data_IF_893383104635
#
_entry.id   IF_893383104635
#
_cell.length_a   1.000
_cell.length_b   1.000
_cell.length_c   1.000
_cell.angle_alpha   90.00
_cell.angle_beta   90.00
_cell.angle_gamma   90.00
#
_symmetry.space_group_name_H-M   'P 1'
#
loop_
_entity.id
_entity.type
_entity.pdbx_description
1 polymer ?
#
# COMPACT_ATOMS: atom_id res chain seq x y z
N UNK A 1 15.48 -0.62 -12.75
CA UNK A 1 14.81 0.50 -12.25
C UNK A 1 13.14 0.45 -12.91
N UNK A 2 13.34 0.56 -14.55
CA UNK A 2 11.89 1.44 -15.21
C UNK A 2 10.54 0.61 -14.76
N UNK A 3 10.42 0.05 -14.08
CA UNK A 3 9.02 -0.56 -13.87
C UNK A 3 8.78 -0.37 -12.61
N UNK A 4 9.13 0.48 -11.92
CA UNK A 4 8.83 0.68 -10.50
C UNK A 4 7.96 2.62 -10.80
N UNK A 5 6.45 2.41 -10.17
CA UNK A 5 6.16 3.52 -10.33
C UNK A 5 6.34 5.25 -10.36
N UNK A 6 7.42 5.37 -9.82
CA UNK A 6 8.44 7.23 -9.94
C UNK A 6 9.37 6.86 -11.23
N UNK A 7 9.50 5.79 -11.54
CA UNK A 7 10.31 6.03 -12.82
C UNK A 7 9.88 5.02 -14.21
N UNK A 8 8.54 5.46 -13.90
CA UNK A 8 7.75 4.93 -14.76
C UNK A 8 7.84 5.47 -16.42
N UNK A 9 7.90 6.77 -16.33
CA UNK A 9 7.99 7.67 -17.53
C UNK A 9 9.10 8.57 -17.41
N UNK A 10 10.37 8.36 -16.74
CA UNK A 10 11.24 9.45 -16.61
C UNK A 10 12.01 8.84 -17.92
N UNK A 11 12.83 9.37 -18.61
CA UNK A 11 13.69 9.60 -19.69
C UNK A 11 14.79 8.73 -19.09
N UNK A 12 15.34 8.20 -20.12
CA UNK A 12 16.97 7.23 -19.75
C UNK A 12 17.75 8.28 -19.22
N UNK A 13 18.47 9.13 -19.62
CA UNK A 13 19.07 9.78 -19.38
C UNK A 13 19.01 10.42 -17.49
N UNK A 14 17.62 10.60 -17.31
CA UNK A 14 17.11 11.14 -15.53
C UNK A 14 17.32 9.81 -14.73
N UNK A 15 17.38 8.43 -15.36
CA UNK A 15 17.38 6.86 -14.43
C UNK A 15 19.13 6.87 -14.21
N UNK A 16 19.66 7.20 -14.99
CA UNK A 16 21.06 7.24 -14.17
C UNK A 16 21.40 8.12 -13.64
N UNK A 17 20.99 9.74 -13.19
CA UNK A 17 21.43 10.51 -12.21
C UNK A 17 20.35 10.29 -11.09
N UNK A 18 19.11 9.20 -11.16
CA UNK A 18 18.56 8.55 -10.07
C UNK A 18 19.37 7.42 -9.56
N UNK A 19 20.10 6.57 -10.55
CA UNK A 19 20.69 5.40 -9.95
C UNK A 19 21.96 6.03 -9.29
N UNK A 20 23.01 7.16 -9.58
CA UNK A 20 23.83 7.67 -8.78
C UNK A 20 23.47 8.73 -7.42
N UNK A 21 22.53 8.72 -7.10
CA UNK A 21 21.76 8.90 -6.29
C UNK A 21 21.25 8.08 -5.29
N UNK A 22 20.97 7.07 -5.64
CA UNK A 22 20.24 5.74 -4.60
C UNK A 22 21.40 5.75 -3.16
N UNK A 23 20.72 6.29 -2.33
CA UNK A 23 21.74 6.41 -1.07
C UNK A 23 21.92 4.34 -0.68
N UNK A 24 20.68 3.65 -1.15
CA UNK A 24 21.24 2.23 -0.96
C UNK A 24 20.04 1.32 -0.59
N UNK A 25 20.01 0.12 -0.99
CA UNK A 25 19.13 -1.06 -0.98
C UNK A 25 19.08 -1.74 0.72
N UNK A 26 17.79 -1.55 1.71
CA UNK A 26 17.65 -2.01 2.76
C UNK A 26 16.94 -3.24 2.35
N UNK A 27 17.38 -4.39 3.14
CA UNK A 27 16.46 -5.31 3.54
C UNK A 27 15.86 -5.44 4.77
N UNK A 28 14.99 -6.24 4.88
CA UNK A 28 14.02 -5.67 5.85
C UNK A 28 13.11 -7.61 6.41
N UNK A 29 13.59 -7.50 7.32
CA UNK A 29 12.34 -8.53 8.39
C UNK A 29 11.03 -8.36 8.38
N UNK A 30 10.13 -9.55 7.93
CA UNK A 30 8.92 -9.20 8.28
C UNK A 30 8.91 -8.65 10.06
N UNK A 31 7.53 -7.85 10.29
CA UNK A 31 7.22 -7.18 11.50
C UNK A 31 8.22 -6.12 11.66
N UNK A 32 9.40 -6.00 11.16
CA UNK A 32 10.41 -5.12 11.14
C UNK A 32 9.74 -3.53 10.95
N UNK A 33 10.00 -2.52 11.19
CA UNK A 33 9.65 -1.36 10.97
C UNK A 33 10.92 -0.63 9.86
N UNK A 34 10.40 -0.01 8.47
CA UNK A 34 10.73 0.79 8.23
C UNK A 34 11.71 1.91 8.09
N UNK A 35 10.82 2.58 8.66
CA UNK A 35 10.41 3.98 9.78
C UNK A 35 9.20 4.21 10.57
N UNK A 36 9.44 4.82 11.69
CA UNK A 36 8.59 5.01 12.70
C UNK A 36 7.83 6.34 12.19
N UNK A 37 6.14 6.95 12.58
CA UNK A 37 5.73 7.86 12.94
C UNK A 37 6.57 8.92 13.76
N UNK A 38 6.49 10.14 13.45
CA UNK A 38 7.12 11.14 14.02
C UNK A 38 8.58 11.19 14.08
N UNK A 39 9.44 9.98 13.32
CA UNK A 39 10.69 10.59 13.40
C UNK A 39 11.20 11.22 11.97
N UNK A 40 12.27 11.40 12.61
CA UNK A 40 13.15 12.51 11.55
C UNK A 40 12.74 12.18 9.91
N UNK A 41 12.07 12.68 9.07
CA UNK A 41 11.99 12.07 7.30
C UNK A 41 13.21 12.59 6.38
N UNK A 42 14.16 11.45 6.65
CA UNK A 42 15.90 12.00 6.46
C UNK A 42 15.74 10.97 4.46
N UNK A 43 14.66 9.54 4.68
CA UNK A 43 14.73 9.19 3.24
C UNK A 43 13.35 9.21 2.74
N UNK A 44 13.07 8.89 1.29
CA UNK A 44 12.01 8.39 0.56
C UNK A 44 12.40 7.07 0.18
N UNK A 45 11.25 6.00 -0.41
CA UNK A 45 12.02 4.41 -0.71
C UNK A 45 10.80 4.47 -1.60
N UNK A 46 11.57 3.77 -2.67
CA UNK A 46 10.81 2.26 -3.41
C UNK A 46 10.49 1.04 -2.96
N UNK A 47 9.89 0.54 -2.98
CA UNK A 47 9.69 -0.52 -2.63
C UNK A 47 9.69 -1.39 -3.63
N UNK A 48 10.84 -2.74 -3.60
CA UNK A 48 11.57 -3.45 -4.63
C UNK A 48 10.57 -5.17 -4.23
N UNK A 49 10.46 -5.50 -3.64
CA UNK A 49 9.88 -6.70 -2.89
C UNK A 49 9.33 -6.43 -1.60
N UNK A 50 8.06 -7.91 -1.59
CA UNK A 50 7.17 -7.43 -0.12
C UNK A 50 6.05 -6.59 -0.24
N UNK A 51 5.50 -6.71 1.25
CA UNK A 51 4.51 -5.97 1.12
C UNK A 51 4.84 -4.95 2.45
N UNK A 52 4.46 -3.70 2.58
CA UNK A 52 4.26 -3.32 3.87
C UNK A 52 3.35 -2.20 4.12
N UNK A 53 2.76 -2.40 5.63
CA UNK A 53 1.46 -1.87 5.89
C UNK A 53 1.90 -0.26 6.67
N UNK A 54 1.32 0.78 6.27
CA UNK A 54 1.64 2.36 6.43
C UNK A 54 0.38 2.40 7.34
N UNK A 55 0.47 2.91 8.15
CA UNK A 55 -0.47 2.95 9.32
C UNK A 55 0.13 4.42 10.24
N UNK A 56 -1.28 4.98 11.37
CA UNK A 56 -1.57 5.68 12.13
C UNK A 56 -1.14 4.97 13.57
N UNK A 57 -0.44 5.63 14.67
CA UNK A 57 -0.86 5.39 15.73
C UNK A 57 -1.68 6.17 16.81
N UNK A 58 -2.61 5.53 17.47
CA UNK A 58 -3.47 6.80 18.42
C UNK A 58 -2.73 6.25 19.70
N UNK A 59 -3.35 7.08 20.31
CA UNK A 59 -2.71 7.62 21.75
C UNK A 59 -2.98 6.45 22.87
N UNK A 60 -3.72 5.76 22.83
CA UNK A 60 -4.40 4.49 23.54
C UNK A 60 -2.96 3.31 22.97
N UNK A 61 -2.60 3.17 21.83
CA UNK A 61 -1.66 2.31 21.62
C UNK A 61 -1.87 1.75 20.53
N UNK A 62 -3.02 1.71 20.04
CA UNK A 62 -4.07 0.98 18.54
C UNK A 62 -3.51 2.03 17.57
N UNK A 63 -3.40 1.00 16.30
CA UNK A 63 -3.09 1.34 14.99
C UNK A 63 -3.75 1.58 14.22
N UNK A 64 -4.10 2.43 13.39
CA UNK A 64 -5.12 2.54 12.11
C UNK A 64 -4.07 2.69 10.90
N UNK A 65 -4.54 1.00 10.17
CA UNK A 65 -3.54 1.09 8.87
C UNK A 65 -4.15 2.28 7.67
N UNK A 66 -3.59 2.58 7.29
CA UNK A 66 -3.80 3.69 6.24
C UNK A 66 -3.77 2.92 4.72
N UNK A 67 -3.02 2.36 4.55
CA UNK A 67 -2.85 1.33 3.35
C UNK A 67 -2.05 0.38 2.96
N UNK A 68 -1.81 -0.25 1.85
CA UNK A 68 -0.71 -1.56 2.04
C UNK A 68 -0.07 -1.24 0.68
N UNK A 69 1.09 -0.87 1.13
CA UNK A 69 2.00 -0.81 0.03
C UNK A 69 2.51 -1.67 -0.78
N UNK A 70 2.48 -1.92 -2.37
CA UNK A 70 2.97 -2.92 -3.04
C UNK A 70 4.24 -2.92 -3.45
N UNK A 71 5.05 -4.20 -4.05
CA UNK A 71 6.28 -3.61 -5.20
C UNK A 71 5.67 -2.46 -6.23
N UNK A 72 6.71 -1.46 -5.73
CA UNK A 72 6.61 -0.17 -7.24
C UNK A 72 5.87 0.96 -6.35
N UNK A 73 5.28 0.81 -5.35
CA UNK A 73 4.95 1.72 -4.72
C UNK A 73 6.30 2.71 -4.37
N UNK A 74 6.20 4.23 -4.02
CA UNK A 74 7.01 5.21 -3.27
C UNK A 74 6.13 5.62 -1.94
N UNK A 75 7.61 5.43 -1.02
CA UNK A 75 6.59 6.15 0.12
C UNK A 75 7.86 6.82 1.03
N UNK A 76 7.24 7.18 2.06
CA UNK A 76 8.20 7.93 3.45
C UNK A 76 8.66 9.32 2.31
N UNK A 77 8.18 9.75 1.24
CA UNK A 77 8.59 10.98 0.63
C UNK A 77 7.94 12.39 1.43
N UNK A 78 8.57 13.00 2.03
CA UNK A 78 8.19 14.66 3.06
C UNK A 78 8.34 15.78 2.53
N UNK A 79 8.39 16.61 3.21
CA UNK A 79 8.73 18.18 3.02
C UNK A 79 10.02 18.24 3.93
N UNK A 80 11.30 18.59 3.20
CA UNK A 80 12.50 18.76 4.25
C UNK A 80 12.43 19.36 5.17
N UNK A 81 13.35 18.81 6.15
CA UNK A 81 13.09 18.96 7.44
C UNK A 81 12.38 18.86 8.70
N UNK A 82 11.10 17.27 7.75
CA UNK A 82 10.16 17.07 8.57
C UNK A 82 10.28 16.47 9.01
N UNK A 83 9.19 15.94 9.76
CA UNK A 83 9.02 14.12 10.03
C UNK A 83 8.05 13.28 9.37
N UNK A 84 8.06 12.00 9.42
CA UNK A 84 7.27 11.01 8.78
C UNK A 84 5.62 11.47 9.29
N UNK A 85 4.90 11.13 8.50
CA UNK A 85 3.37 11.64 9.47
C UNK A 85 2.60 10.59 9.08
N UNK A 86 2.89 9.10 9.20
CA UNK A 86 2.91 7.72 9.25
C UNK A 86 3.74 7.06 9.82
N UNK A 87 3.93 5.83 10.14
CA UNK A 87 5.14 4.39 10.34
C UNK A 87 4.79 3.90 8.94
N UNK A 88 5.78 2.87 8.20
CA UNK A 88 6.01 2.08 7.48
C UNK A 88 6.57 0.20 8.05
N UNK A 89 5.61 -0.62 8.06
CA UNK A 89 5.69 -2.02 8.43
C UNK A 89 5.70 -2.72 8.00
N UNK A 90 6.97 -3.85 7.68
CA UNK A 90 7.31 -5.20 6.63
C UNK A 90 5.27 -5.99 7.04
N UNK A 91 5.53 -6.84 6.58
CA UNK A 91 4.06 -7.26 6.12
C UNK A 91 4.50 -8.91 6.12
N UNK A 92 5.72 -8.90 4.89
CA UNK A 92 6.50 -9.78 4.43
C UNK A 92 8.15 -9.25 4.79
N UNK A 93 8.64 -10.34 4.57
CA UNK A 93 10.23 -9.85 4.15
C UNK A 93 10.41 -8.74 2.74
N UNK A 94 11.10 -8.01 2.74
CA UNK A 94 10.89 -6.51 1.66
C UNK A 94 12.53 -6.10 1.33
N UNK A 95 12.18 -6.04 0.31
CA UNK A 95 13.45 -4.92 0.07
C UNK A 95 12.92 -3.70 -0.80
N UNK A 96 13.48 -2.91 -0.04
CA UNK A 96 13.05 -1.17 -0.42
C UNK A 96 14.54 -0.70 -1.34
N UNK A 97 14.49 0.53 -2.18
CA UNK A 97 15.71 1.18 -2.60
C UNK A 97 15.57 2.80 -1.85
N UNK A 98 16.35 2.78 -1.30
CA UNK A 98 16.53 4.32 -0.43
C UNK A 98 16.66 5.83 -1.16
N UNK A 99 16.20 6.57 -1.15
CA UNK A 99 16.92 8.10 -1.10
C UNK A 99 17.00 9.26 -0.34
N UNK A 100 18.03 9.85 -0.46
CA UNK A 100 18.28 10.52 1.08
C UNK A 100 16.53 12.25 0.17
N UNK A 101 16.20 12.66 0.94
CA UNK A 101 15.30 13.56 0.85
C UNK A 101 15.78 14.76 -0.16
N UNK A 102 17.04 15.35 0.82
CA UNK A 102 17.57 16.74 0.01
C UNK A 102 18.30 16.11 -1.34
N UNK A 103 18.48 14.91 -1.64
CA UNK A 103 19.06 14.93 -2.75
C UNK A 103 18.29 14.95 -4.14
N UNK A 104 16.80 13.78 -3.54
CA UNK A 104 15.45 13.80 -3.92
C UNK A 104 14.56 15.23 -4.51
N UNK A 105 14.78 16.14 -3.14
CA UNK A 105 14.53 17.71 -3.33
C UNK A 105 15.21 18.36 -4.75
N UNK A 106 16.95 18.06 -4.90
CA UNK A 106 17.08 18.27 -5.63
C UNK A 106 17.06 18.12 -7.25
N UNK A 107 16.93 16.61 -7.51
CA UNK A 107 16.27 16.03 -8.41
C UNK A 107 14.96 16.71 -8.70
N UNK A 108 14.62 16.69 -8.34
CA UNK A 108 12.77 17.48 -8.41
C UNK A 108 13.08 18.35 -9.19
N UNK A 109 14.03 19.54 -8.66
CA UNK A 109 14.48 20.82 -9.19
C UNK A 109 14.69 20.62 -10.50
N UNK A 110 15.35 19.96 -10.47
CA UNK A 110 15.99 19.93 -11.88
C UNK A 110 15.56 19.04 -13.11
N UNK A 111 14.66 18.52 -12.72
CA UNK A 111 13.92 17.14 -13.54
C UNK A 111 12.28 17.19 -13.19
N UNK A 112 11.79 18.55 -14.07
CA UNK A 112 9.88 18.54 -13.77
C UNK A 112 9.33 17.45 -13.78
N UNK A 113 9.75 16.45 -15.13
CA UNK A 113 9.01 14.83 -14.87
C UNK A 113 8.97 14.25 -13.83
N UNK A 114 9.88 14.09 -12.81
CA UNK A 114 10.19 13.74 -11.51
C UNK A 114 8.94 14.50 -11.03
N UNK A 115 8.79 15.64 -10.30
CA UNK A 115 8.29 16.64 -9.79
C UNK A 115 6.44 16.36 -10.35
N UNK A 116 6.44 16.11 -11.80
CA UNK A 116 4.80 15.55 -12.32
C UNK A 116 4.62 14.13 -11.75
N UNK A 117 5.62 13.18 -11.91
CA UNK A 117 5.38 11.66 -11.42
C UNK A 117 4.54 11.54 -10.11
N UNK A 118 6.02 12.48 -8.83
CA UNK A 118 5.56 12.70 -7.37
C UNK A 118 4.11 13.21 -7.41
N UNK A 119 4.04 14.35 -7.79
CA UNK A 119 2.74 14.67 -7.67
C UNK A 119 1.36 14.03 -8.46
N UNK A 120 1.41 13.51 -9.16
CA UNK A 120 0.49 12.05 -9.55
C UNK A 120 0.72 10.67 -8.35
N UNK A 121 1.49 10.39 -8.26
CA UNK A 121 1.50 9.55 -6.75
C UNK A 121 0.99 10.15 -6.12
N UNK A 122 0.75 11.14 -5.44
CA UNK A 122 0.63 12.06 -4.00
C UNK A 122 -1.09 12.29 -4.59
N UNK A 123 -1.04 12.72 -5.60
CA UNK A 123 -2.93 12.81 -5.76
C UNK A 123 -3.71 11.01 -5.94
N UNK A 124 -2.84 10.51 -6.24
CA UNK A 124 -3.40 8.89 -6.27
C UNK A 124 -3.75 8.14 -4.79
N UNK A 125 -2.51 8.77 -4.36
CA UNK A 125 -2.91 8.50 -2.18
C UNK A 125 -3.45 9.00 -1.49
N UNK A 126 -4.13 10.25 -2.27
CA UNK A 126 -4.80 11.37 -1.55
C UNK A 126 -6.31 10.58 -1.84
N UNK A 127 -6.21 9.72 -2.87
CA UNK A 127 -7.70 9.64 -3.20
C UNK A 127 -8.19 8.29 -2.64
N UNK A 128 -6.84 7.51 -2.29
CA UNK A 128 -6.56 6.16 -1.98
C UNK A 128 -7.54 6.48 0.04
N UNK A 129 -6.67 7.43 0.47
CA UNK A 129 -6.92 8.00 1.98
C UNK A 129 -8.51 8.70 1.80
N UNK A 130 -9.07 9.29 1.11
CA UNK A 130 -10.52 9.93 0.74
C UNK A 130 -11.41 8.96 0.77
N UNK A 131 -11.44 7.60 0.32
CA UNK A 131 -12.02 6.27 0.01
C UNK A 131 -12.27 6.08 1.21
N UNK A 132 -11.22 5.75 2.03
CA UNK A 132 -10.47 4.61 3.19
C UNK A 132 -11.48 6.10 4.11
N UNK A 133 -11.63 6.95 4.43
CA UNK A 133 -12.45 8.13 5.03
C UNK A 133 -13.55 7.77 4.87
N UNK A 134 -13.99 7.94 3.99
CA UNK A 134 -15.53 7.27 3.36
C UNK A 134 -15.73 6.16 3.69
N UNK A 135 -15.05 5.05 3.65
CA UNK A 135 -15.39 3.46 4.34
C UNK A 135 -15.80 3.64 5.86
N UNK A 136 -14.17 4.07 6.35
CA UNK A 136 -14.45 3.93 8.11
C UNK A 136 -16.05 5.12 8.65
N UNK A 137 -16.12 6.02 7.42
CA UNK A 137 -16.94 6.84 8.07
C UNK A 137 -18.74 6.15 8.18
N UNK A 138 -19.12 5.40 6.74
CA UNK A 138 -20.37 5.13 6.29
C UNK A 138 -20.25 3.32 6.32
N UNK A 139 -19.17 2.96 5.47
CA UNK A 139 -19.82 1.69 5.36
C UNK A 139 -19.52 0.63 6.32
N UNK A 140 -20.08 -0.15 6.07
CA UNK A 140 -20.21 -1.67 7.24
C UNK A 140 -19.16 -2.51 7.37
N UNK A 141 -18.56 -3.01 8.05
CA UNK A 141 -17.61 -4.02 8.33
C UNK A 141 -17.19 -5.06 7.15
N UNK A 142 -18.46 -5.17 6.61
CA UNK A 142 -18.29 -6.62 5.53
C UNK A 142 -17.84 -5.52 4.54
N UNK A 143 -18.51 -4.37 4.56
CA UNK A 143 -18.25 -3.56 3.08
C UNK A 143 -16.58 -3.00 3.36
N UNK A 144 -15.92 -2.76 4.26
CA UNK A 144 -15.04 -2.26 4.28
C UNK A 144 -14.01 -3.50 4.00
N UNK A 145 -14.09 -4.48 4.43
CA UNK A 145 -13.18 -5.74 4.30
C UNK A 145 -13.36 -6.02 2.78
N UNK A 146 -14.61 -6.58 1.88
CA UNK A 146 -14.80 -6.69 0.73
C UNK A 146 -14.35 -5.60 -0.17
N UNK A 147 -14.14 -4.14 0.15
CA UNK A 147 -13.82 -2.99 -0.34
C UNK A 147 -12.20 -3.14 -0.35
N UNK A 148 -11.59 -3.18 0.68
CA UNK A 148 -9.80 -3.28 0.66
C UNK A 148 -9.15 -4.89 -0.04
N UNK A 149 -10.27 -5.79 0.16
CA UNK A 149 -9.89 -7.26 -0.65
C UNK A 149 -10.10 -6.85 -2.11
N UNK A 150 -11.22 -6.32 -2.70
CA UNK A 150 -11.22 -6.05 -4.10
C UNK A 150 -9.93 -4.86 -4.67
N UNK A 151 -9.83 -3.96 -3.86
CA UNK A 151 -8.47 -2.99 -4.16
C UNK A 151 -7.27 -3.67 -4.32
N UNK A 152 -6.84 -4.43 -3.36
CA UNK A 152 -5.68 -5.41 -3.53
C UNK A 152 -5.85 -6.21 -4.77
N UNK A 153 -7.48 -7.07 -4.72
CA UNK A 153 -6.93 -8.22 -5.78
C UNK A 153 -6.44 -7.08 -7.52
N UNK A 154 -7.40 -6.37 -7.61
CA UNK A 154 -7.29 -5.18 -8.81
C UNK A 154 -5.44 -4.65 -9.11
N UNK A 155 -5.27 -4.16 -8.24
CA UNK A 155 -3.20 -3.30 -7.51
C UNK A 155 -2.91 -4.62 -8.08
N UNK A 156 -2.79 -5.85 -7.30
CA UNK A 156 -2.41 -7.10 -7.76
C UNK A 156 -2.47 -7.88 -8.96
N UNK A 157 -3.52 -7.39 -9.63
CA UNK A 157 -3.80 -8.43 -11.38
C UNK A 157 -2.94 -7.46 -12.35
N UNK A 158 -2.70 -5.45 -11.68
CA UNK A 158 -2.50 -4.88 -12.72
C UNK A 158 -0.82 -5.31 -12.48
N UNK A 159 -0.23 -6.64 -11.74
CA UNK A 159 0.97 -6.56 -12.00
C UNK A 159 1.41 -8.35 -11.85
N UNK A 160 0.34 -8.69 -12.36
CA UNK A 160 0.73 -9.95 -13.29
C UNK A 160 0.41 -11.56 -11.51
N UNK A 161 0.13 -10.43 -10.79
CA UNK A 161 0.44 -11.36 -9.15
C UNK A 161 -0.87 -12.53 -8.99
N UNK A 162 -1.94 -11.86 -9.92
CA UNK A 162 -3.55 -13.20 -9.62
C UNK A 162 -3.06 -13.89 -10.79
N UNK A 163 -3.44 -15.40 -10.12
CA UNK A 163 -3.76 -16.60 -10.84
C UNK A 163 -5.38 -15.79 -11.25
N UNK A 164 -5.63 -15.62 -12.88
CA UNK A 164 -6.66 -15.29 -13.55
C UNK A 164 -7.80 -16.82 -13.49
N UNK A 165 -7.05 -18.07 -13.66
CA UNK A 165 -7.83 -19.08 -13.56
C UNK A 165 -8.83 -19.65 -12.30
N UNK A 166 -7.95 -19.47 -11.19
CA UNK A 166 -8.60 -19.58 -9.67
C UNK A 166 -8.85 -18.70 -9.01
N UNK A 167 -8.41 -16.75 -9.80
CA UNK A 167 -8.57 -15.86 -9.41
C UNK A 167 -8.40 -15.75 -7.88
N UNK A 168 -6.90 -16.51 -7.53
CA UNK A 168 -6.35 -16.72 -5.85
C UNK A 168 -5.19 -15.08 -6.35
N UNK A 169 -4.93 -15.11 -5.05
CA UNK A 169 -3.61 -13.87 -4.63
C UNK A 169 -3.18 -14.26 -3.64
N UNK A 170 -1.61 -13.49 -3.57
CA UNK A 170 -1.13 -13.79 -1.98
C UNK A 170 -1.69 -12.80 -1.09
N UNK A 171 -1.98 -12.62 0.06
CA UNK A 171 -2.55 -12.19 0.68
C UNK A 171 -2.16 -12.69 2.30
N UNK A 172 -0.82 -12.18 2.79
CA UNK A 172 0.17 -12.04 4.01
C UNK A 172 -1.01 -11.13 5.07
N UNK A 173 -1.77 -10.65 5.03
CA UNK A 173 -2.55 -10.02 5.92
C UNK A 173 -2.80 -10.90 7.02
N UNK A 174 -2.33 -10.83 8.48
CA UNK A 174 -3.37 -11.02 9.48
C UNK A 174 -4.40 -11.15 9.77
N UNK A 175 -5.10 -11.35 10.25
CA UNK A 175 -6.55 -10.72 11.10
C UNK A 175 -6.16 -9.40 11.76
N UNK A 176 -5.49 -8.95 12.46
CA UNK A 176 -5.06 -8.19 12.85
C UNK A 176 -4.53 -7.05 12.09
N UNK A 177 -3.76 -7.09 11.20
CA UNK A 177 -3.43 -6.49 10.28
C UNK A 177 -4.50 -5.68 9.10
N UNK A 178 -5.47 -6.93 8.77
CA UNK A 178 -6.75 -6.50 8.10
C UNK A 178 -7.65 -5.99 9.03
N UNK A 179 -7.95 -6.36 10.55
CA UNK A 179 -8.38 -5.18 11.34
C UNK A 179 -8.00 -3.99 11.64
N UNK A 180 -6.58 -3.88 11.60
CA UNK A 180 -6.16 -2.10 11.58
C UNK A 180 -6.64 -1.53 10.47
N UNK A 181 -6.39 -2.36 9.31
CA UNK A 181 -6.90 -1.75 7.54
C UNK A 181 -8.23 -0.88 7.83
N UNK A 182 -9.35 -1.80 8.10
CA UNK A 182 -10.15 -1.81 7.76
C UNK A 182 -11.08 -1.18 9.69
N UNK A 183 -10.28 -0.71 10.23
CA UNK A 183 -11.17 -0.44 11.53
C UNK A 183 -11.76 -0.96 12.52
N UNK A 184 -11.47 -2.43 12.62
CA UNK A 184 -12.30 -3.05 13.56
C UNK A 184 -11.06 -4.29 14.24
N UNK A 185 -11.56 -4.79 15.16
CA UNK A 185 -11.24 -5.84 16.50
C UNK A 185 -10.68 -6.98 15.22
N UNK A 186 -9.54 -7.54 15.73
CA UNK A 186 -9.78 -9.21 14.94
C UNK A 186 -10.90 -9.86 15.22
N UNK A 187 -10.89 -10.09 16.36
CA UNK A 187 -12.75 -10.81 16.43
C UNK A 187 -13.78 -10.50 15.37
N UNK A 188 -14.00 -9.29 15.52
CA UNK A 188 -14.58 -8.58 14.35
C UNK A 188 -14.57 -9.27 12.58
N UNK A 189 -13.31 -8.62 12.48
CA UNK A 189 -12.55 -9.17 10.95
C UNK A 189 -12.96 -10.60 10.67
N UNK A 190 -12.43 -12.14 11.99
CA UNK A 190 -12.68 -12.83 11.71
C UNK A 190 -14.29 -13.12 11.16
N UNK A 191 -14.92 -12.40 12.33
CA UNK A 191 -16.56 -12.94 12.36
C UNK A 191 -16.85 -12.54 10.48
N UNK A 192 -16.62 -11.56 10.34
CA UNK A 192 -16.92 -11.00 8.71
C UNK A 192 -16.20 -12.03 7.28
N UNK A 193 -14.92 -12.36 7.78
CA UNK A 193 -14.15 -13.20 6.66
C UNK A 193 -14.92 -14.76 6.70
N UNK A 194 -15.12 -15.06 7.68
CA UNK A 194 -16.43 -16.37 7.98
C UNK A 194 -17.62 -16.29 7.34
N UNK A 195 -17.90 -14.70 7.60
CA UNK A 195 -19.27 -14.63 6.73
C UNK A 195 -19.34 -14.70 5.18
N UNK A 196 -18.58 -13.97 4.28
CA UNK A 196 -18.38 -13.79 3.65
C UNK A 196 -17.37 -15.35 2.63
N UNK A 197 -17.13 -16.12 3.67
CA UNK A 197 -16.60 -17.70 3.23
C UNK A 197 -18.20 -18.31 3.27
N UNK A 198 -18.55 -18.42 4.17
CA UNK A 198 -20.33 -19.18 4.02
C UNK A 198 -20.98 -18.59 2.70
N UNK A 199 -21.24 -17.22 3.08
CA UNK A 199 -21.78 -16.65 1.79
C UNK A 199 -21.57 -16.68 0.17
N UNK A 200 -19.97 -17.51 0.47
CA UNK A 200 -19.90 -18.21 -1.36
C UNK A 200 -18.72 -16.57 -2.18
N UNK A 201 -18.43 -15.92 -1.67
CA UNK A 201 -17.98 -14.71 -1.87
C UNK A 201 -16.57 -14.83 -1.80
N UNK A 202 -15.59 -15.21 -1.04
CA UNK A 202 -14.44 -15.60 -0.81
C UNK A 202 -13.99 -16.34 0.60
N UNK A 203 -12.73 -16.83 -0.12
CA UNK A 203 -12.41 -17.91 0.83
C UNK A 203 -10.64 -17.17 1.10
N UNK A 204 -10.22 -17.40 2.40
CA UNK A 204 -9.13 -16.41 2.97
C UNK A 204 -8.50 -17.55 3.92
N UNK A 205 -7.65 -18.37 3.27
CA UNK A 205 -6.61 -19.62 4.29
C UNK A 205 -4.73 -19.17 3.60
N UNK A 206 -4.11 -19.94 4.59
CA UNK A 206 -2.65 -20.09 4.31
C UNK A 206 -2.10 -18.83 3.56
N UNK A 207 -2.59 -17.71 3.84
CA UNK A 207 -1.88 -16.15 3.48
C UNK A 207 -1.99 -16.47 2.17
N UNK A 208 -3.29 -16.78 1.55
CA UNK A 208 -4.06 -16.11 0.02
C UNK A 208 -5.23 -16.13 0.10
N UNK A 209 -6.01 -15.58 -0.39
CA UNK A 209 -7.65 -15.48 -1.12
C UNK A 209 -7.81 -16.00 -2.62
N UNK A 210 -9.03 -16.50 -2.40
CA UNK A 210 -9.58 -17.17 -3.47
C UNK A 210 -10.96 -16.64 -3.50
N UNK A 211 -11.15 -15.93 -4.76
CA UNK A 211 -12.11 -14.88 -4.79
C UNK A 211 -13.38 -16.05 -6.08
N UNK A 212 -14.60 -16.27 -5.12
CA UNK A 212 -15.31 -17.58 -5.64
C UNK A 212 -16.16 -16.30 -6.35
N UNK A 213 -16.83 -15.24 -5.83
CA UNK A 213 -17.69 -14.41 -6.55
C UNK A 213 -17.05 -12.90 -6.78
N UNK A 214 -16.01 -12.58 -7.61
CA UNK A 214 -15.50 -10.94 -8.22
C UNK A 214 -16.62 -10.21 -7.93
N UNK A 215 -17.87 -10.34 -8.82
CA UNK A 215 -19.01 -9.38 -8.98
C UNK A 215 -19.53 -9.17 -7.79
N UNK A 216 -20.08 -9.70 -6.92
CA UNK A 216 -20.84 -10.02 -5.44
C UNK A 216 -20.11 -8.75 -4.57
N UNK A 217 -18.10 -9.37 -4.69
CA UNK A 217 -17.28 -8.97 -3.76
C UNK A 217 -17.43 -7.28 -4.07
N UNK A 218 -16.98 -6.70 -5.34
CA UNK A 218 -16.93 -5.55 -5.70
C UNK A 218 -18.39 -5.20 -5.21
N UNK A 219 -19.90 -5.10 -5.66
CA UNK A 219 -21.08 -5.10 -5.26
C UNK A 219 -20.93 -4.49 -3.31
N UNK A 220 -20.48 -5.54 -2.65
CA UNK A 220 -20.74 -6.10 -1.36
C UNK A 220 -19.50 -4.34 -0.77
N UNK A 221 -18.33 -4.03 -1.76
CA UNK A 221 -17.75 -3.57 -1.20
C UNK A 221 -17.55 -1.71 -1.93
N UNK A 222 -18.41 -1.70 -2.40
CA UNK A 222 -19.03 -0.53 -3.42
C UNK A 222 -17.74 -0.02 -3.67
N UNK A 223 -16.94 -1.02 -4.60
CA UNK A 223 -15.55 -0.81 -5.33
C UNK A 223 -15.80 -1.33 -6.58
N UNK A 224 -15.20 0.37 -7.47
CA UNK A 224 -15.51 0.48 -8.83
C UNK A 224 -14.02 0.53 -9.21
N UNK A 225 -13.73 -0.77 -10.24
CA UNK A 225 -12.08 -0.45 -10.84
C UNK A 225 -11.79 1.02 -11.80
N UNK A 226 -10.76 1.62 -11.12
CA UNK A 226 -10.37 3.25 -12.22
C UNK A 226 -10.91 4.00 -11.05
N UNK A 227 -12.01 4.27 -10.12
CA UNK A 227 -12.44 5.41 -9.60
C UNK A 227 -11.61 5.97 -8.84
N UNK A 228 -10.07 5.18 -8.68
CA UNK A 228 -8.58 5.91 -7.62
C UNK A 228 -7.22 6.30 -8.40
N UNK A 229 -7.33 6.24 -10.03
CA UNK A 229 -6.58 6.55 -11.18
C UNK A 229 -6.79 7.35 -11.67
#
# INVERSE_FOLDING_TARGET
>A
MRRKALFQVVADDYLSDAESRRAGQYVLSARSHLYQECAPASMAFTLFEGWLLLYRNHSDGSRQGLRIALPGDFIGYAALNSAYSHGALAVTDAVVCGFDQADLHLMIGKHPDIAQQINNIQAHYLAICESNVLGLGRKSAEQRIAHAVADLYHRLGRRSEVDEQTRSMPFPLTQEMLGELCGLTPVHTNRVLRKLRIDGVMICERQRIEILDLGRLMEIGDYRPGSLV
#
